data_IF_129747192342
#
_entry.id   IF_129747192342
#
_cell.length_a   1.000
_cell.length_b   1.000
_cell.length_c   1.000
_cell.angle_alpha   90.00
_cell.angle_beta   90.00
_cell.angle_gamma   90.00
#
_symmetry.space_group_name_H-M   'P 1'
#
loop_
_entity.id
_entity.type
_entity.pdbx_description
1 polymer ?
#
# COMPACT_ATOMS: atom_id res chain seq x y z
N UNK A 1 16.31 24.39 -10.20
CA UNK A 1 14.99 23.59 -11.27
C UNK A 1 14.10 24.41 -10.05
N UNK A 2 13.11 25.30 -9.99
CA UNK A 2 12.59 25.50 -9.32
C UNK A 2 10.82 25.31 -9.40
N UNK A 3 10.53 24.20 -8.58
CA UNK A 3 9.44 23.43 -8.74
C UNK A 3 8.18 24.53 -8.79
N UNK A 4 7.20 24.02 -9.63
CA UNK A 4 6.69 25.02 -9.43
C UNK A 4 5.29 24.56 -8.62
N UNK A 5 5.22 25.22 -7.39
CA UNK A 5 4.33 25.02 -6.34
C UNK A 5 2.68 25.52 -5.98
N UNK A 6 2.22 25.42 -7.63
CA UNK A 6 1.28 25.92 -8.16
C UNK A 6 0.41 24.44 -7.14
N UNK A 7 -1.34 24.73 -6.89
CA UNK A 7 -2.21 23.97 -5.79
C UNK A 7 -2.27 22.82 -6.98
N UNK A 8 -1.92 23.12 -8.37
CA UNK A 8 -2.52 21.98 -9.23
C UNK A 8 -1.38 20.72 -8.74
N UNK A 9 -0.08 20.69 -8.78
CA UNK A 9 0.63 20.84 -8.96
C UNK A 9 0.59 19.18 -7.54
N UNK A 10 0.63 19.47 -6.59
CA UNK A 10 0.51 18.50 -5.50
C UNK A 10 -0.48 17.48 -5.60
N UNK A 11 -1.72 17.42 -6.70
CA UNK A 11 -2.83 16.52 -6.84
C UNK A 11 -2.42 16.15 -8.24
N UNK A 12 -1.91 16.55 -9.06
CA UNK A 12 -0.92 15.48 -9.86
C UNK A 12 0.27 14.95 -9.59
N UNK A 13 0.95 15.18 -8.34
CA UNK A 13 2.38 14.58 -8.20
C UNK A 13 1.45 13.19 -7.39
N UNK A 14 0.48 13.56 -6.30
CA UNK A 14 -0.47 12.66 -6.10
C UNK A 14 -0.81 11.52 -6.48
N UNK A 15 -1.50 11.99 -8.29
CA UNK A 15 -2.38 10.91 -9.20
C UNK A 15 -0.75 9.79 -9.29
N UNK A 16 0.27 10.62 -9.39
CA UNK A 16 1.61 10.17 -9.92
C UNK A 16 1.92 8.77 -8.66
N UNK A 17 2.03 9.27 -7.96
CA UNK A 17 2.40 8.66 -6.41
C UNK A 17 1.23 6.96 -6.57
N UNK A 18 -0.40 7.63 -6.56
CA UNK A 18 -0.68 6.27 -6.68
C UNK A 18 -0.46 5.09 -8.02
N UNK A 19 -0.48 5.65 -9.21
CA UNK A 19 0.44 5.12 -10.39
C UNK A 19 1.07 4.33 -10.07
N UNK A 20 2.20 4.59 -9.03
CA UNK A 20 3.95 3.93 -8.79
C UNK A 20 3.48 3.04 -7.63
N UNK A 21 2.89 2.98 -6.38
CA UNK A 21 2.40 2.32 -5.37
C UNK A 21 1.76 0.90 -6.40
N UNK A 22 0.35 1.53 -6.65
CA UNK A 22 -0.57 0.70 -7.60
C UNK A 22 -0.06 -0.32 -8.55
N UNK A 23 1.07 -0.06 -8.96
CA UNK A 23 1.98 -0.51 -10.12
C UNK A 23 2.79 -1.76 -9.67
N UNK A 24 3.59 -1.26 -8.34
CA UNK A 24 4.40 -2.35 -7.25
C UNK A 24 3.58 -3.30 -7.29
N UNK A 25 2.05 -2.86 -6.80
CA UNK A 25 1.45 -4.04 -6.03
C UNK A 25 0.71 -5.10 -7.22
N UNK A 26 0.17 -3.96 -8.33
CA UNK A 26 -0.30 -4.77 -9.12
C UNK A 26 1.39 -6.00 -9.89
N UNK A 27 1.82 -5.79 -9.95
CA UNK A 27 3.03 -6.63 -10.93
C UNK A 27 3.85 -7.64 -9.60
N UNK A 28 3.78 -7.24 -8.31
CA UNK A 28 4.09 -7.96 -7.08
C UNK A 28 2.90 -9.18 -7.02
N UNK A 29 1.54 -9.00 -7.45
CA UNK A 29 0.43 -9.97 -7.33
C UNK A 29 0.34 -10.04 -8.77
N UNK A 30 0.61 -10.24 -9.80
CA UNK A 30 0.38 -10.30 -11.36
C UNK A 30 -0.68 -11.11 -11.67
N UNK A 31 -0.51 -12.32 -10.88
CA UNK A 31 -1.00 -13.77 -11.20
C UNK A 31 -2.61 -13.77 -11.02
N UNK A 32 -3.19 -12.64 -10.14
CA UNK A 32 -4.55 -12.52 -9.45
C UNK A 32 -5.04 -11.79 -11.02
N UNK A 33 -4.62 -11.21 -11.98
CA UNK A 33 -4.75 -10.19 -12.90
C UNK A 33 -5.01 -10.46 -14.72
N UNK A 34 -4.13 -11.61 -14.66
CA UNK A 34 -4.02 -13.05 -15.22
C UNK A 34 -5.49 -13.96 -15.27
N UNK A 35 -5.75 -14.15 -17.16
CA UNK A 35 -4.81 -13.27 -17.79
C UNK A 35 -5.62 -11.99 -18.59
N UNK A 36 -6.74 -11.19 -17.73
CA UNK A 36 -7.27 -10.31 -17.85
C UNK A 36 -6.27 -9.34 -18.33
N UNK A 37 -5.52 -8.76 -17.52
CA UNK A 37 -4.52 -7.66 -17.89
C UNK A 37 -3.24 -8.26 -17.63
N UNK A 38 -2.58 -7.69 -18.65
CA UNK A 38 -1.07 -8.31 -18.25
C UNK A 38 0.22 -7.20 -17.88
N UNK A 39 -0.65 -6.07 -17.66
CA UNK A 39 0.15 -4.50 -17.51
C UNK A 39 -0.56 -3.49 -16.41
N UNK A 40 -0.39 -3.07 -16.04
CA UNK A 40 -1.07 -2.44 -14.91
C UNK A 40 -1.07 -1.10 -15.86
N UNK A 41 -0.81 -0.65 -16.78
CA UNK A 41 -1.30 -0.27 -17.93
C UNK A 41 -2.68 -0.55 -18.57
N UNK A 42 -2.83 -1.92 -18.62
CA UNK A 42 -3.90 -2.64 -19.51
C UNK A 42 -5.16 -2.27 -18.59
N UNK A 43 -5.02 -2.43 -17.42
CA UNK A 43 -6.30 -2.41 -16.49
C UNK A 43 -6.51 -0.70 -15.84
N UNK A 44 -5.60 0.27 -16.36
CA UNK A 44 -5.61 1.73 -16.65
C UNK A 44 -6.44 2.08 -17.69
N UNK A 45 -6.31 1.40 -18.80
CA UNK A 45 -6.54 1.99 -19.85
C UNK A 45 -8.43 1.05 -19.98
N UNK A 46 -8.56 0.32 -19.48
CA UNK A 46 -9.60 -0.04 -18.84
C UNK A 46 -10.83 0.37 -18.27
N UNK A 47 -10.06 0.51 -16.89
CA UNK A 47 -11.36 1.89 -15.59
C UNK A 47 -11.19 2.89 -16.48
N UNK A 48 -10.44 3.66 -17.11
CA UNK A 48 -10.42 4.81 -17.92
C UNK A 48 -11.65 4.91 -19.05
N UNK A 49 -11.36 3.98 -19.90
CA UNK A 49 -12.60 3.75 -20.64
C UNK A 49 -14.27 3.31 -20.37
N UNK A 50 -14.03 2.12 -19.07
CA UNK A 50 -15.26 1.95 -18.58
C UNK A 50 -16.00 3.24 -17.30
N UNK A 51 -15.23 4.07 -16.82
CA UNK A 51 -15.60 4.85 -15.96
C UNK A 51 -15.25 6.10 -16.66
N UNK A 52 -15.50 6.54 -17.83
CA UNK A 52 -15.37 7.75 -18.48
C UNK A 52 -15.74 8.92 -17.80
N UNK A 53 -17.27 8.80 -17.31
CA UNK A 53 -17.80 9.89 -16.45
C UNK A 53 -17.42 10.28 -15.09
N UNK A 54 -16.54 9.69 -14.82
CA UNK A 54 -15.18 9.75 -13.78
C UNK A 54 -14.22 11.37 -13.68
N UNK A 55 -14.14 11.97 -13.04
CA UNK A 55 -13.10 12.91 -12.97
C UNK A 55 -11.54 12.28 -12.74
N UNK A 56 -10.57 12.11 -13.25
CA UNK A 56 -9.24 12.38 -13.11
C UNK A 56 -8.50 11.81 -12.12
N UNK A 57 -8.92 12.19 -10.79
CA UNK A 57 -8.73 11.77 -9.95
C UNK A 57 -9.61 10.48 -9.38
N UNK A 58 -11.39 10.33 -9.73
CA UNK A 58 -11.46 9.49 -8.90
C UNK A 58 -11.04 8.21 -10.13
N UNK A 59 -10.23 8.34 -10.90
CA UNK A 59 -10.15 7.12 -12.16
C UNK A 59 -9.28 6.79 -11.56
N UNK A 60 -7.88 7.63 -10.89
CA UNK A 60 -7.11 6.82 -10.24
C UNK A 60 -7.27 6.31 -8.76
N UNK A 61 -8.02 6.88 -8.60
CA UNK A 61 -8.52 5.84 -6.96
C UNK A 61 -9.39 4.83 -7.30
N UNK A 62 -10.13 4.61 -8.26
CA UNK A 62 -11.09 3.50 -8.31
C UNK A 62 -9.96 2.41 -8.86
N UNK A 63 -8.97 2.93 -10.00
CA UNK A 63 -8.15 1.94 -10.80
C UNK A 63 -7.52 0.99 -9.24
N UNK A 64 -7.12 1.48 -8.26
CA UNK A 64 -6.16 1.57 -7.35
C UNK A 64 -7.01 0.65 -6.38
N UNK A 65 -8.59 0.84 -6.53
CA UNK A 65 -9.01 0.12 -5.15
C UNK A 65 -9.81 -1.43 -6.13
N UNK A 66 -9.53 -1.34 -7.29
CA UNK A 66 -9.59 -2.80 -8.41
C UNK A 66 -8.44 -4.02 -7.95
N UNK A 67 -7.32 -3.16 -7.70
CA UNK A 67 -6.19 -3.79 -7.32
C UNK A 67 -6.04 -4.17 -5.39
N UNK A 68 -6.85 -3.32 -4.98
CA UNK A 68 -6.81 -4.11 -3.70
C UNK A 68 -7.97 -4.95 -3.42
N UNK A 69 -9.00 -4.98 -4.34
CA UNK A 69 -10.08 -5.96 -4.01
C UNK A 69 -9.26 -6.90 -5.08
N UNK A 70 -8.72 -7.57 -5.54
CA UNK A 70 -8.08 -8.33 -5.73
C UNK A 70 -7.02 -8.92 -5.37
N UNK A 71 -6.28 -8.44 -4.72
CA UNK A 71 -5.08 -8.68 -4.11
C UNK A 71 -5.57 -9.28 -3.01
N UNK A 72 -6.79 -8.32 -2.12
CA UNK A 72 -6.96 -8.78 -0.34
C UNK A 72 -7.96 -9.99 -0.45
N UNK A 73 -8.05 -10.63 -1.52
CA UNK A 73 -8.51 -11.96 -1.52
C UNK A 73 -7.74 -13.49 -1.04
N UNK A 74 -6.21 -12.65 -1.37
CA UNK A 74 -5.52 -13.76 -1.60
C UNK A 74 -4.74 -13.73 -0.70
N UNK A 75 -4.37 -12.67 0.17
CA UNK A 75 -3.21 -12.45 1.00
C UNK A 75 -3.02 -13.14 2.38
N UNK A 76 -2.23 -13.59 2.53
CA UNK A 76 -2.05 -14.51 3.81
C UNK A 76 -1.62 -13.37 5.25
N UNK A 77 -1.28 -12.33 4.91
CA UNK A 77 -1.18 -11.37 6.32
C UNK A 77 -1.17 -10.10 5.86
N UNK A 78 -1.37 -9.18 6.80
CA UNK A 78 -2.07 -7.79 6.36
C UNK A 78 -0.97 -6.84 5.95
N UNK A 79 0.36 -6.88 6.05
CA UNK A 79 1.31 -6.42 5.61
C UNK A 79 1.31 -6.88 3.77
N UNK A 80 1.10 -7.45 3.63
CA UNK A 80 0.61 -7.75 1.92
C UNK A 80 -0.43 -7.07 1.24
N UNK A 81 -1.36 -6.18 1.80
CA UNK A 81 -2.61 -5.79 1.54
C UNK A 81 -1.89 -4.47 1.30
N UNK A 82 -2.03 -4.02 -0.25
CA UNK A 82 -1.78 -2.47 -0.93
C UNK A 82 -2.55 -1.36 0.17
N UNK A 83 -1.95 -0.24 0.46
CA UNK A 83 -2.43 0.70 1.53
C UNK A 83 -3.65 1.16 0.53
N UNK A 84 -4.40 1.97 1.47
CA UNK A 84 -5.51 2.89 0.72
C UNK A 84 -5.44 3.96 0.18
N UNK A 85 -6.31 4.49 -0.89
CA UNK A 85 -6.13 5.68 -1.16
C UNK A 85 -5.68 6.84 -0.27
N UNK A 86 -6.97 6.98 1.45
CA UNK A 86 -6.75 7.41 2.06
C UNK A 86 -5.27 7.45 2.53
N UNK A 87 -4.83 6.11 3.34
CA UNK A 87 -3.44 6.53 3.89
C UNK A 87 -2.44 6.77 2.84
N UNK A 88 -2.29 6.22 1.35
CA UNK A 88 -1.43 7.09 0.70
C UNK A 88 -1.88 8.23 0.84
N UNK A 89 -2.60 8.74 0.25
CA UNK A 89 -2.38 10.51 0.43
C UNK A 89 -1.99 11.17 1.73
N UNK A 90 -2.39 10.33 2.99
CA UNK A 90 -1.58 10.69 4.17
C UNK A 90 0.09 10.61 4.19
N UNK A 91 0.39 9.45 3.53
CA UNK A 91 2.06 9.62 3.47
C UNK A 91 2.15 10.72 2.59
N UNK A 92 1.74 10.73 1.27
CA UNK A 92 2.00 11.84 0.05
C UNK A 92 2.33 12.77 0.81
N UNK A 93 1.14 13.74 1.70
CA UNK A 93 0.76 14.55 2.39
C UNK A 93 2.46 15.12 3.49
N UNK A 94 2.79 13.77 4.20
CA UNK A 94 3.94 13.95 4.79
C UNK A 94 5.01 14.25 4.02
N UNK A 95 5.51 13.08 3.00
CA UNK A 95 6.43 13.80 2.17
C UNK A 95 6.52 14.95 1.31
N UNK A 96 5.33 15.59 1.37
CA UNK A 96 5.68 16.90 0.50
C UNK A 96 5.90 17.98 1.95
N UNK A 97 5.11 17.74 2.95
CA UNK A 97 5.67 18.45 4.52
C UNK A 97 7.41 18.50 4.27
N UNK A 98 7.77 17.04 4.24
CA UNK A 98 9.18 17.09 5.03
C UNK A 98 10.16 18.01 3.59
N UNK A 99 9.56 17.99 2.23
CA UNK A 99 10.05 18.68 1.36
C UNK A 99 9.96 19.99 1.33
N UNK A 100 8.66 20.35 1.96
CA UNK A 100 8.38 22.38 1.85
C UNK A 100 9.69 22.32 3.70
N UNK A 101 9.68 21.59 4.23
CA UNK A 101 10.60 22.38 5.49
C UNK A 101 12.31 22.37 4.87
N UNK A 102 12.63 21.44 4.30
CA UNK A 102 13.91 21.66 3.34
C UNK A 102 14.25 22.04 2.54
N UNK A 103 12.83 22.78 1.31
CA UNK A 103 12.79 23.93 1.03
C UNK A 103 13.20 25.04 1.49
N UNK A 104 13.35 25.43 3.17
CA UNK A 104 13.18 26.56 3.65
C UNK A 104 14.80 26.32 4.75
N UNK A 105 15.96 25.18 4.62
CA UNK A 105 17.26 25.37 4.98
C UNK A 105 17.92 26.50 4.73
N UNK A 106 18.26 27.17 3.75
CA UNK A 106 18.81 28.19 3.13
C UNK A 106 18.17 29.55 3.86
N UNK A 107 16.72 29.41 4.57
CA UNK A 107 16.48 30.36 4.95
C UNK A 107 16.90 30.78 6.47
N UNK A 108 16.80 32.00 6.79
CA UNK A 108 17.36 32.56 8.17
C UNK A 108 15.92 31.95 9.09
N UNK A 109 14.74 32.74 8.60
CA UNK A 109 13.49 32.02 9.12
C UNK A 109 12.94 31.23 8.44
N UNK A 110 12.32 30.10 9.40
CA UNK A 110 11.17 28.82 9.39
C UNK A 110 10.07 29.33 9.49
N UNK A 111 8.88 28.86 8.71
CA UNK A 111 7.84 29.01 9.07
C UNK A 111 6.83 27.40 9.11
N UNK A 112 6.37 27.14 10.22
CA UNK A 112 5.95 26.33 10.05
C UNK A 112 4.66 25.48 9.43
N UNK A 113 4.36 24.81 8.48
CA UNK A 113 2.76 24.99 8.64
C UNK A 113 2.32 23.99 9.51
N UNK A 114 1.13 24.25 9.26
CA UNK A 114 -0.01 23.52 10.06
C UNK A 114 0.51 21.76 9.93
N UNK A 115 0.11 20.86 10.73
CA UNK A 115 0.64 19.60 10.85
C UNK A 115 -0.47 19.17 10.32
N UNK A 116 -1.28 19.20 11.56
CA UNK A 116 -2.44 18.58 10.74
C UNK A 116 -3.29 19.00 8.88
N UNK A 117 -2.74 19.74 8.31
CA UNK A 117 -2.88 19.50 6.69
C UNK A 117 -2.06 18.75 6.19
N UNK A 118 -1.36 18.13 7.04
CA UNK A 118 -0.09 17.25 6.24
C UNK A 118 -0.36 15.55 7.16
N UNK A 119 -1.42 15.68 7.43
CA UNK A 119 -2.18 14.43 8.29
C UNK A 119 -1.01 13.63 9.20
N UNK A 120 -1.01 14.58 10.19
CA UNK A 120 -1.06 14.69 11.54
C UNK A 120 -2.09 14.70 11.86
N UNK A 121 -2.12 14.14 13.51
CA UNK A 121 -3.30 15.19 14.86
C UNK A 121 -2.38 15.04 16.07
N UNK A 122 -3.28 16.06 16.93
CA UNK A 122 -2.52 16.19 18.14
C UNK A 122 -3.80 15.42 19.01
N UNK A 123 -2.85 14.81 19.86
CA UNK A 123 -3.82 13.72 20.94
C UNK A 123 -3.95 14.15 22.15
N UNK A 124 -4.74 13.48 22.62
CA UNK A 124 -5.37 14.08 24.40
C UNK A 124 -3.87 14.65 25.02
N UNK A 125 -2.61 14.06 24.90
CA UNK A 125 -1.45 14.06 25.68
C UNK A 125 -0.80 15.46 24.97
N UNK A 126 -1.52 16.16 24.24
CA UNK A 126 -0.58 16.75 23.49
C UNK A 126 0.50 16.33 22.34
N UNK A 127 0.77 15.57 21.87
CA UNK A 127 1.46 14.82 21.76
C UNK A 127 1.38 14.70 19.86
N UNK A 128 2.27 15.02 19.13
CA UNK A 128 2.13 14.88 17.82
C UNK A 128 2.19 13.47 16.85
N UNK A 129 0.97 13.14 16.27
CA UNK A 129 1.16 11.34 16.16
C UNK A 129 0.31 11.69 14.29
N UNK A 130 0.96 10.62 13.63
CA UNK A 130 0.52 10.42 12.07
C UNK A 130 -0.89 9.70 12.66
N UNK A 131 -1.99 10.51 11.42
CA UNK A 131 -2.81 9.76 10.87
C UNK A 131 -2.79 8.82 10.25
N UNK A 132 -2.52 7.73 10.51
CA UNK A 132 -2.85 6.62 9.19
C UNK A 132 -3.75 6.52 8.09
N UNK A 133 -5.26 6.81 8.66
CA UNK A 133 -6.32 6.13 8.26
C UNK A 133 -7.62 7.27 8.46
N UNK A 134 -8.76 7.49 7.68
CA UNK A 134 -9.91 7.95 8.18
C UNK A 134 -10.67 7.29 9.39
N UNK A 135 -11.30 7.95 10.18
CA UNK A 135 -11.64 7.61 11.44
C UNK A 135 -12.94 6.02 10.71
N UNK A 136 -13.46 6.98 10.05
CA UNK A 136 -14.20 5.73 9.24
C UNK A 136 -14.22 4.53 8.72
N UNK A 137 -12.86 4.72 8.26
CA UNK A 137 -12.22 3.98 7.65
C UNK A 137 -11.45 2.98 8.42
N UNK A 138 -11.20 3.15 9.63
CA UNK A 138 -10.69 2.37 10.99
C UNK A 138 -11.33 1.40 11.49
N UNK A 139 -12.54 1.31 11.46
CA UNK A 139 -13.46 0.25 12.17
C UNK A 139 -13.54 -0.92 10.99
N UNK A 140 -13.65 -0.44 9.46
CA UNK A 140 -13.51 -1.63 8.53
C UNK A 140 -12.40 -2.50 8.51
N UNK A 141 -10.76 -1.52 9.01
CA UNK A 141 -9.56 -2.12 9.09
C UNK A 141 -9.48 -3.70 10.32
N UNK A 142 -10.09 -2.98 11.63
CA UNK A 142 -9.90 -3.80 12.28
C UNK A 142 -10.82 -4.81 12.65
N UNK A 143 -12.07 -4.11 11.83
CA UNK A 143 -12.99 -5.91 11.44
C UNK A 143 -11.98 -7.02 10.45
N UNK A 144 -11.37 -6.13 9.47
CA UNK A 144 -10.32 -7.29 8.52
C UNK A 144 -9.41 -7.92 9.35
N UNK A 145 -8.90 -7.10 10.46
CA UNK A 145 -7.93 -7.58 10.63
C UNK A 145 -8.26 -8.94 12.12
N UNK A 146 -9.31 -8.28 12.64
CA UNK A 146 -9.82 -9.18 13.39
C UNK A 146 -10.32 -10.46 12.39
N UNK A 147 -10.74 -10.24 11.40
CA UNK A 147 -11.36 -11.81 10.00
C UNK A 147 -9.95 -12.46 9.74
N UNK A 148 -8.67 -11.68 9.62
CA UNK A 148 -7.44 -12.54 9.40
C UNK A 148 -6.82 -13.38 10.46
N UNK A 149 -7.10 -12.72 11.73
CA UNK A 149 -6.62 -13.49 13.12
C UNK A 149 -7.49 -14.37 13.65
N UNK A 150 -8.53 -13.95 13.40
CA UNK A 150 -9.78 -14.33 14.80
C UNK A 150 -10.70 -15.21 13.89
N UNK A 151 -10.80 -15.47 12.70
CA UNK A 151 -11.81 -15.96 12.22
C UNK A 151 -13.32 -17.09 12.59
N UNK A 152 -13.63 -17.88 12.10
CA UNK A 152 -14.55 -18.98 12.48
C UNK A 152 -13.67 -19.57 13.05
N UNK A 153 -14.55 -20.63 13.78
CA UNK A 153 -14.12 -21.62 14.79
C UNK A 153 -15.14 -23.22 14.33
N UNK A 154 -16.02 -22.89 13.26
CA UNK A 154 -16.89 -24.08 12.95
C UNK A 154 -16.58 -25.16 12.71
N UNK A 155 -17.49 -26.26 13.81
CA UNK A 155 -16.88 -27.56 14.19
C UNK A 155 -18.11 -28.78 12.64
N UNK A 156 -19.15 -28.12 12.41
CA UNK A 156 -20.07 -28.50 11.92
C UNK A 156 -20.56 -28.32 10.23
N UNK A 157 -19.16 -27.65 9.88
CA UNK A 157 -18.90 -26.89 8.49
C UNK A 157 -19.47 -25.86 8.91
N UNK A 158 -19.49 -24.58 7.41
CA UNK A 158 -19.50 -23.13 7.05
C UNK A 158 -20.28 -22.67 6.52
N UNK A 159 -21.60 -23.71 6.21
CA UNK A 159 -22.66 -23.00 4.97
C UNK A 159 -23.69 -21.90 5.74
N UNK A 160 -23.97 -22.56 7.16
CA UNK A 160 -25.44 -21.51 8.05
C UNK A 160 -24.65 -20.92 8.27
N UNK A 161 -25.53 -19.76 8.58
CA UNK A 161 -25.80 -18.48 8.63
C UNK A 161 -25.22 -18.27 10.63
N UNK A 162 -24.91 -19.77 11.66
CA UNK A 162 -23.95 -19.66 12.47
C UNK A 162 -22.58 -19.01 12.20
N UNK A 163 -22.05 -19.52 10.93
CA UNK A 163 -20.72 -19.78 11.13
C UNK A 163 -20.49 -17.72 10.44
N UNK A 164 -19.50 -17.69 11.49
CA UNK A 164 -19.21 -15.79 11.34
C UNK A 164 -18.68 -15.14 10.12
N UNK A 165 -17.71 -16.30 9.43
CA UNK A 165 -17.02 -15.69 8.12
C UNK A 165 -18.67 -15.83 6.98
N UNK A 166 -19.83 -16.46 6.89
CA UNK A 166 -20.76 -16.72 6.40
C UNK A 166 -21.96 -15.75 6.92
N UNK A 167 -22.05 -15.51 7.79
CA UNK A 167 -23.32 -14.41 8.46
C UNK A 167 -22.48 -12.82 7.66
N UNK A 168 -21.65 -12.71 7.92
CA UNK A 168 -20.70 -11.55 7.28
C UNK A 168 -20.45 -11.61 5.70
N UNK A 169 -20.96 -12.44 5.07
CA UNK A 169 -21.11 -12.60 3.26
C UNK A 169 -19.57 -13.03 2.70
N UNK A 170 -18.63 -13.13 4.04
CA UNK A 170 -17.10 -13.61 3.56
C UNK A 170 -16.91 -14.80 3.77
N UNK A 171 -15.64 -15.10 2.47
CA UNK A 171 -15.32 -16.47 2.74
C UNK A 171 -14.47 -16.93 4.00
N UNK A 172 -14.08 -18.24 4.13
CA UNK A 172 -13.41 -18.54 5.42
C UNK A 172 -11.70 -17.95 5.08
N UNK A 173 -11.10 -17.13 5.65
CA UNK A 173 -9.71 -16.94 5.58
C UNK A 173 -8.76 -18.05 6.59
N UNK A 174 -7.60 -17.40 6.44
CA UNK A 174 -6.71 -18.10 7.03
C UNK A 174 -6.55 -17.78 8.49
N UNK A 175 -7.03 -16.81 9.12
CA UNK A 175 -7.54 -16.98 10.34
C UNK A 175 -8.95 -17.38 10.95
N UNK A 176 -9.06 -18.84 10.28
CA UNK A 176 -10.29 -19.62 10.65
C UNK A 176 -9.68 -20.89 11.21
N UNK A 177 -10.34 -21.61 12.18
CA UNK A 177 -10.14 -22.91 12.20
C UNK A 177 -10.81 -23.80 12.71
N UNK A 178 -11.91 -23.37 11.24
CA UNK A 178 -13.25 -24.14 11.38
C UNK A 178 -12.66 -25.69 10.70
N UNK A 179 -13.54 -26.92 11.08
CA UNK A 179 -13.56 -28.38 10.28
C UNK A 179 -13.69 -28.38 9.10
N UNK A 180 -13.59 -29.44 8.56
CA UNK A 180 -14.76 -29.24 6.95
C UNK A 180 -15.39 -28.25 6.71
N UNK A 181 -14.60 -27.11 6.28
CA UNK A 181 -14.84 -26.12 5.92
C UNK A 181 -15.42 -25.69 4.40
N UNK A 182 -16.77 -25.48 4.35
CA UNK A 182 -17.34 -25.59 2.84
C UNK A 182 -17.51 -23.71 2.50
N UNK A 183 -16.76 -22.97 3.31
CA UNK A 183 -17.04 -21.71 3.16
C UNK A 183 -15.74 -21.14 2.66
N UNK A 184 -14.93 -22.01 1.62
CA UNK A 184 -13.84 -21.40 1.88
C UNK A 184 -13.30 -20.85 0.08
N UNK A 185 -12.67 -19.52 -0.01
CA UNK A 185 -12.13 -19.60 -1.10
C UNK A 185 -11.55 -20.64 -1.83
N UNK A 186 -11.52 -20.54 -3.05
CA UNK A 186 -11.08 -21.82 -3.35
C UNK A 186 -9.06 -21.74 -3.38
N UNK A 187 -8.91 -22.22 -1.98
CA UNK A 187 -7.21 -22.81 -1.77
C UNK A 187 -7.23 -23.74 -2.02
N UNK A 188 -7.57 -24.65 -2.84
CA UNK A 188 -7.55 -26.01 -2.96
C UNK A 188 -7.37 -26.12 -4.65
N UNK A 189 -6.20 -25.73 -4.62
CA UNK A 189 -5.08 -26.66 -6.42
C UNK A 189 -4.81 -25.37 -6.92
N UNK A 190 -2.71 -26.03 -7.10
CA UNK A 190 -2.20 -25.45 -7.73
C UNK A 190 -1.39 -24.22 -7.56
N UNK A 191 -0.07 -24.50 -6.79
CA UNK A 191 1.48 -23.72 -7.07
C UNK A 191 1.23 -24.39 -8.59
N UNK A 192 1.16 -22.91 -9.20
CA UNK A 192 1.51 -23.40 -11.05
C UNK A 192 2.90 -22.65 -10.66
N UNK A 193 4.11 -23.21 -10.91
CA UNK A 193 5.38 -22.59 -11.23
C UNK A 193 5.17 -21.58 -12.48
N UNK A 194 5.33 -20.53 -12.75
CA UNK A 194 5.24 -19.54 -13.42
C UNK A 194 6.60 -19.17 -13.17
N UNK A 195 7.76 -20.16 -14.22
CA UNK A 195 8.88 -19.66 -14.41
C UNK A 195 8.89 -17.80 -15.19
N UNK A 196 8.87 -16.81 -13.90
CA UNK A 196 9.12 -15.72 -14.69
C UNK A 196 10.40 -15.13 -14.68
N UNK A 197 10.96 -15.13 -15.90
CA UNK A 197 12.19 -14.64 -15.85
C UNK A 197 12.62 -13.57 -15.17
N UNK A 198 13.55 -13.43 -14.51
CA UNK A 198 14.15 -12.61 -13.47
C UNK A 198 15.26 -11.81 -14.29
N UNK A 199 14.47 -10.85 -15.11
CA UNK A 199 15.34 -9.87 -15.78
C UNK A 199 15.43 -8.14 -14.87
N UNK A 200 16.90 -8.47 -14.50
CA UNK A 200 17.40 -6.98 -13.71
C UNK A 200 16.46 -6.32 -12.89
N UNK A 201 16.52 -6.85 -11.58
CA UNK A 201 16.71 -5.56 -10.60
C UNK A 201 18.18 -5.03 -10.49
N UNK A 202 17.89 -3.52 -10.90
CA UNK A 202 18.85 -2.90 -11.12
C UNK A 202 19.36 -2.37 -9.40
N UNK A 203 20.27 -3.10 -9.42
CA UNK A 203 21.65 -3.34 -8.49
C UNK A 203 22.26 -1.55 -7.93
N UNK A 204 21.01 -1.18 -7.15
CA UNK A 204 21.66 0.15 -6.36
C UNK A 204 22.65 -0.58 -5.15
N UNK A 205 23.97 -0.58 -5.91
CA UNK A 205 25.40 -0.30 -4.75
C UNK A 205 24.98 0.97 -3.92
N UNK A 206 24.86 0.54 -2.67
CA UNK A 206 25.02 1.53 -1.74
C UNK A 206 26.92 2.12 -1.79
N UNK A 207 27.40 3.09 -1.45
CA UNK A 207 28.59 3.23 -1.38
C UNK A 207 28.79 3.17 0.13
N UNK A 208 29.74 2.14 0.69
CA UNK A 208 30.63 1.96 1.65
C UNK A 208 31.65 2.61 1.82
N UNK A 209 31.50 3.79 2.70
CA UNK A 209 32.76 4.66 3.14
C UNK A 209 33.99 3.63 4.28
N UNK A 210 34.65 3.24 3.32
CA UNK A 210 35.71 2.72 3.71
C UNK A 210 36.80 4.03 4.67
N UNK A 211 36.52 3.83 5.90
CA UNK A 211 37.96 4.76 6.91
C UNK A 211 39.18 4.07 6.04
N UNK A 212 40.26 5.23 5.62
CA UNK A 212 41.01 4.68 5.51
C UNK A 212 42.11 4.79 6.74
N UNK A 213 42.64 4.08 7.24
CA UNK A 213 43.47 3.65 8.71
C UNK A 213 44.73 3.70 7.70
N UNK A 214 45.52 5.23 8.14
CA UNK A 214 47.22 5.38 8.20
C UNK A 214 48.00 4.63 8.97
N UNK A 215 48.49 3.56 9.26
CA UNK A 215 50.11 3.38 9.92
C UNK A 215 50.74 2.26 9.38
N UNK A 216 51.58 3.54 9.05
CA UNK A 216 53.01 3.14 9.32
C UNK A 216 54.15 2.37 9.19
N UNK A 217 54.89 2.30 8.37
CA UNK A 217 56.35 1.42 8.55
C UNK A 217 56.74 1.25 7.01
N UNK A 218 58.52 1.19 6.73
CA UNK A 218 59.89 1.75 7.23
C UNK A 218 60.75 1.96 6.24
N UNK A 219 61.55 2.51 5.53
CA UNK A 219 62.99 1.95 6.54
C UNK A 219 64.07 3.06 6.19
N UNK A 220 64.98 3.52 6.87
CA UNK A 220 66.47 3.73 6.54
C UNK A 220 67.03 3.59 4.95
N UNK A 221 67.85 4.74 4.43
CA UNK A 221 69.12 4.98 5.03
C UNK A 221 69.70 6.66 5.26
#
# INVERSE_FOLDING_TARGET
MLCDTSPNSKDDGFLAFLRLIGSLYFKKHITEFLPEFITPGDLFKDVFHKCSKLTLKEKHCRWLDIIREKVQVRVSYEDQIPPSVTALKLHWLRSCLVSQMYDQATENTISLPSFCSYGYRINIEKNLEPQWEKESHMLSVQSHVNWLLRGCKCKKGCIKQNCRCKKANQKCGPGCSCTNCQNCSQYKDKCINIEVEEDKVLNFQHPSDSEEDESVSSDTE
#
